data_IF_761159913547
#
_entry.id   IF_761159913547
#
_cell.length_a   1.000
_cell.length_b   1.000
_cell.length_c   1.000
_cell.angle_alpha   90.00
_cell.angle_beta   90.00
_cell.angle_gamma   90.00
#
_symmetry.space_group_name_H-M   'P 1'
#
loop_
_entity.id
_entity.type
_entity.pdbx_description
1 polymer ?
#
# COMPACT_ATOMS: atom_id res chain seq x y z
N UNK A 1 10.29 11.93 -12.37
CA UNK A 1 9.77 12.65 -13.46
C UNK A 1 10.93 13.76 -13.91
N UNK A 2 11.52 14.43 -13.68
CA UNK A 2 12.62 15.33 -14.18
C UNK A 2 13.51 14.37 -14.66
N UNK A 3 14.32 13.43 -14.38
CA UNK A 3 14.69 12.71 -15.06
C UNK A 3 14.03 12.13 -16.64
N UNK A 4 13.37 12.04 -16.47
CA UNK A 4 12.74 11.53 -17.77
C UNK A 4 12.37 13.10 -18.96
N UNK A 5 11.86 14.05 -18.35
CA UNK A 5 12.13 15.40 -19.29
C UNK A 5 13.40 15.04 -19.62
N UNK A 6 14.67 15.59 -18.97
CA UNK A 6 15.83 15.71 -19.35
C UNK A 6 16.50 14.48 -20.53
N UNK A 7 15.74 13.24 -20.37
CA UNK A 7 15.91 12.22 -21.17
C UNK A 7 14.75 12.55 -22.83
N UNK A 8 14.17 13.17 -22.89
CA UNK A 8 13.05 13.70 -23.81
C UNK A 8 11.71 12.43 -23.62
N UNK A 9 11.78 11.21 -23.05
CA UNK A 9 10.74 10.46 -22.68
C UNK A 9 9.29 11.26 -22.01
N UNK A 10 9.84 12.25 -21.32
CA UNK A 10 8.05 12.93 -20.86
C UNK A 10 7.92 14.41 -21.77
N UNK A 11 7.07 15.28 -21.93
CA UNK A 11 7.27 16.21 -22.25
C UNK A 11 6.86 17.37 -20.89
N UNK A 12 7.29 18.19 -20.91
CA UNK A 12 7.11 19.50 -19.90
C UNK A 12 5.52 19.36 -19.54
N UNK A 13 4.52 19.95 -20.75
CA UNK A 13 3.28 19.69 -20.31
C UNK A 13 2.70 18.70 -19.23
N UNK A 14 3.18 17.11 -19.94
CA UNK A 14 2.79 15.73 -19.42
C UNK A 14 3.24 16.00 -17.82
N UNK A 15 4.15 16.59 -17.59
CA UNK A 15 5.20 16.29 -16.24
C UNK A 15 4.48 17.35 -15.17
N UNK A 16 3.99 19.13 -15.79
CA UNK A 16 2.89 19.42 -14.92
C UNK A 16 2.02 18.90 -14.66
N UNK A 17 1.44 18.42 -15.61
CA UNK A 17 0.16 17.65 -15.65
C UNK A 17 0.14 16.31 -14.06
N UNK A 18 1.10 15.47 -14.23
CA UNK A 18 1.21 14.77 -13.29
C UNK A 18 1.59 14.94 -12.02
N UNK A 19 2.26 15.93 -11.89
CA UNK A 19 2.37 16.71 -10.99
C UNK A 19 1.54 17.64 -9.88
N UNK A 20 0.67 17.96 -10.81
CA UNK A 20 -0.53 18.40 -10.25
C UNK A 20 -1.61 17.09 -10.09
N UNK A 21 -1.24 16.08 -10.47
CA UNK A 21 -2.32 14.89 -9.37
C UNK A 21 -1.97 14.22 -8.67
N UNK A 22 -0.10 13.96 -8.67
CA UNK A 22 0.21 13.26 -7.29
C UNK A 22 0.29 14.11 -6.37
N UNK A 23 -0.17 15.93 -6.60
CA UNK A 23 -0.36 16.28 -5.45
C UNK A 23 -1.76 16.42 -4.87
N UNK A 24 -2.59 16.45 -5.86
CA UNK A 24 -3.98 16.02 -5.48
C UNK A 24 -4.06 14.63 -4.84
N UNK A 25 -3.61 13.57 -5.43
CA UNK A 25 -3.58 12.36 -4.51
C UNK A 25 -2.24 12.66 -2.99
N UNK A 26 -1.49 13.11 -3.42
CA UNK A 26 -0.86 13.12 -1.49
C UNK A 26 -2.16 14.09 -0.47
N UNK A 27 -2.62 15.00 -1.14
CA UNK A 27 -3.30 16.17 -0.11
C UNK A 27 -5.05 15.12 -0.15
N UNK A 28 -5.33 14.31 -0.70
CA UNK A 28 -6.43 13.15 -0.61
C UNK A 28 -6.18 12.49 0.62
N UNK A 29 -5.25 11.97 0.56
CA UNK A 29 -4.21 10.81 1.34
C UNK A 29 -4.56 9.46 0.70
N UNK A 30 -5.01 9.25 -0.35
CA UNK A 30 -5.42 8.26 -1.05
C UNK A 30 -4.63 8.02 -2.25
N UNK A 31 -4.12 6.15 -2.01
CA UNK A 31 -3.48 5.87 -3.18
C UNK A 31 -4.16 5.97 -4.88
N UNK A 32 -3.70 6.73 -5.76
CA UNK A 32 -4.11 7.16 -6.90
C UNK A 32 -4.23 5.50 -8.00
N UNK A 33 -3.46 4.06 -7.37
CA UNK A 33 -3.99 3.09 -8.29
C UNK A 33 -3.28 2.87 -9.17
N UNK A 34 -2.44 3.85 -9.63
CA UNK A 34 -1.61 3.29 -11.51
C UNK A 34 -1.14 2.40 -10.99
N UNK A 35 -0.80 1.74 -9.85
CA UNK A 35 0.52 0.54 -9.84
C UNK A 35 -0.37 -0.60 -9.26
N UNK A 36 -1.56 -0.78 -9.38
CA UNK A 36 -2.84 -1.64 -8.82
C UNK A 36 -2.75 -2.74 -9.80
N UNK A 37 -3.00 -3.93 -9.50
CA UNK A 37 -3.83 -5.15 -10.67
C UNK A 37 -4.50 -5.77 -9.69
N UNK A 38 -6.12 -6.01 -10.54
CA UNK A 38 -6.82 -6.53 -9.63
C UNK A 38 -6.98 -7.79 -10.27
N UNK A 39 -7.99 -9.06 -10.09
CA UNK A 39 -8.19 -10.04 -10.26
C UNK A 39 -7.43 -10.92 -10.49
N UNK A 40 -6.13 -11.35 -9.71
CA UNK A 40 -4.88 -12.22 -9.73
C UNK A 40 -5.52 -13.48 -9.02
N UNK A 41 -6.24 -13.23 -7.85
CA UNK A 41 -6.84 -14.15 -6.81
C UNK A 41 -8.01 -15.22 -7.89
N UNK A 42 -8.74 -14.88 -8.59
CA UNK A 42 -9.78 -15.13 -9.77
C UNK A 42 -9.48 -15.76 -10.98
N UNK A 43 -8.27 -14.83 -11.35
CA UNK A 43 -7.42 -15.79 -12.70
C UNK A 43 -6.43 -17.09 -12.22
N UNK A 44 -5.99 -17.02 -10.98
CA UNK A 44 -5.59 -18.74 -9.85
C UNK A 44 -6.21 -19.57 -10.06
N UNK A 45 -7.11 -18.88 -9.41
CA UNK A 45 -8.68 -20.18 -9.09
C UNK A 45 -9.58 -20.50 -10.07
N UNK A 46 -9.22 -19.63 -11.55
CA UNK A 46 -9.71 -20.59 -13.04
C UNK A 46 -8.10 -21.27 -13.12
N UNK A 47 -7.40 -20.95 -13.05
CA UNK A 47 -6.24 -22.02 -13.42
C UNK A 47 -5.79 -23.27 -12.63
N UNK A 48 -6.51 -22.91 -11.76
CA UNK A 48 -5.89 -24.28 -10.38
C UNK A 48 -7.70 -25.22 -10.84
N UNK A 49 -8.51 -24.80 -11.29
CA UNK A 49 -9.60 -25.58 -11.80
C UNK A 49 -9.49 -26.28 -12.50
N UNK A 50 -9.23 -25.69 -13.77
CA UNK A 50 -8.92 -26.05 -14.94
C UNK A 50 -7.69 -26.37 -15.97
N UNK A 51 -6.83 -26.11 -15.59
CA UNK A 51 -4.96 -26.36 -16.18
C UNK A 51 -4.38 -27.11 -15.18
N UNK A 52 -4.61 -26.90 -13.91
CA UNK A 52 -3.60 -27.90 -12.95
C UNK A 52 -3.34 -29.08 -12.70
N UNK A 53 -3.31 -30.12 -13.26
CA UNK A 53 -3.21 -31.59 -12.80
C UNK A 53 -2.12 -32.34 -11.60
N UNK A 54 -1.19 -31.31 -11.42
CA UNK A 54 -0.12 -31.37 -10.53
C UNK A 54 -0.36 -31.03 -9.54
N UNK A 55 -1.48 -30.37 -9.17
CA UNK A 55 -2.36 -29.79 -7.77
C UNK A 55 -2.84 -30.49 -7.21
N UNK A 56 -2.93 -30.97 -5.91
CA UNK A 56 -4.18 -32.04 -5.05
C UNK A 56 -5.06 -31.14 -4.69
N UNK A 57 -4.51 -30.07 -4.07
CA UNK A 57 -4.89 -29.22 -2.88
C UNK A 57 -4.47 -27.75 -2.95
N UNK A 58 -5.12 -26.86 -3.19
CA UNK A 58 -4.48 -25.35 -3.35
C UNK A 58 -5.51 -24.39 -2.38
N UNK A 59 -4.79 -23.89 -1.31
CA UNK A 59 -5.74 -22.78 -0.88
C UNK A 59 -4.95 -21.56 -1.02
N UNK A 60 -5.85 -20.43 -1.78
CA UNK A 60 -6.08 -19.02 -1.59
C UNK A 60 -6.24 -18.70 -0.78
N UNK A 61 -6.05 -17.17 -0.72
CA UNK A 61 -6.20 -16.01 0.49
C UNK A 61 -7.82 -15.66 -0.29
N UNK A 62 -8.84 -15.20 0.26
CA UNK A 62 -9.60 -13.98 -0.04
C UNK A 62 -8.98 -12.98 -0.73
N UNK A 63 -9.81 -12.36 -2.09
CA UNK A 63 -9.57 -11.51 -3.13
C UNK A 63 -8.67 -10.44 -2.65
N UNK A 64 -7.79 -10.48 -3.53
CA UNK A 64 -6.33 -9.35 -2.95
C UNK A 64 -5.97 -8.49 -4.24
N UNK A 65 -6.31 -7.41 -4.21
CA UNK A 65 -5.29 -6.68 -5.26
C UNK A 65 -3.45 -6.57 -5.50
N UNK A 66 -2.91 -6.73 -6.10
CA UNK A 66 -1.68 -6.22 -6.10
C UNK A 66 -1.00 -4.63 -6.47
N UNK A 67 -0.67 -4.25 -5.36
CA UNK A 67 0.31 -3.47 -5.44
C UNK A 67 1.81 -3.21 -5.83
N UNK A 68 2.44 -2.68 -6.84
CA UNK A 68 3.84 -2.52 -7.18
C UNK A 68 4.03 -1.10 -6.99
N UNK A 69 5.60 -1.26 -6.90
CA UNK A 69 6.23 -0.07 -6.24
C UNK A 69 5.96 1.05 -7.61
N UNK A 70 6.22 1.77 -7.54
CA UNK A 70 5.64 3.34 -8.12
C UNK A 70 7.70 4.14 -8.19
N UNK A 71 7.28 4.75 -9.18
CA UNK A 71 8.29 5.85 -9.37
C UNK A 71 9.12 6.75 -7.79
N UNK A 72 8.27 6.93 -6.96
CA UNK A 72 8.23 7.53 -5.60
C UNK A 72 8.59 6.81 -4.69
N UNK A 73 8.40 5.23 -4.68
CA UNK A 73 8.23 4.12 -3.57
C UNK A 73 9.84 3.08 -4.13
N UNK A 74 9.80 3.30 -5.32
CA UNK A 74 10.98 2.30 -6.00
C UNK A 74 11.88 2.30 -5.09
N UNK A 75 12.42 0.91 -4.50
CA UNK A 75 13.73 0.61 -3.74
C UNK A 75 13.65 0.67 -2.15
N UNK A 76 12.30 1.69 -1.58
CA UNK A 76 12.50 1.30 -0.17
C UNK A 76 10.76 0.95 0.24
N UNK A 77 9.70 1.13 -1.03
CA UNK A 77 8.22 1.01 -0.70
C UNK A 77 7.45 -0.20 -0.11
N UNK A 78 8.49 -1.36 -0.16
CA UNK A 78 7.65 -3.01 0.19
C UNK A 78 7.29 -3.14 0.93
N UNK A 79 7.27 -2.41 2.52
CA UNK A 79 6.40 -2.76 3.29
C UNK A 79 4.61 -1.96 3.10
N UNK A 80 4.77 -0.65 3.03
CA UNK A 80 4.27 0.05 2.37
C UNK A 80 3.07 -0.55 1.53
N UNK A 81 3.62 -0.99 0.49
CA UNK A 81 2.75 -2.42 -0.86
C UNK A 81 2.43 -3.09 -0.14
N UNK A 82 2.80 -3.87 0.59
CA UNK A 82 2.62 -5.06 1.34
C UNK A 82 1.63 -4.69 2.32
N UNK A 83 0.95 -3.53 3.11
CA UNK A 83 -0.09 -3.38 3.67
C UNK A 83 -0.93 -2.89 2.72
N UNK A 84 -0.83 -2.20 1.61
CA UNK A 84 -1.83 -1.98 0.74
C UNK A 84 -2.82 -3.10 0.14
N UNK A 85 -1.50 -4.29 -0.19
CA UNK A 85 -1.95 -5.61 -0.48
C UNK A 85 -2.79 -6.23 0.59
N UNK A 86 -2.80 -6.25 1.60
CA UNK A 86 -3.10 -6.57 2.59
C UNK A 86 -4.38 -6.21 3.32
N UNK A 87 -4.40 -4.97 3.20
CA UNK A 87 -5.53 -3.79 3.10
C UNK A 87 -6.87 -3.93 2.32
N UNK A 88 -6.48 -4.29 0.84
CA UNK A 88 -7.19 -4.36 0.13
C UNK A 88 -7.78 -6.08 0.53
N UNK A 89 -7.66 -6.55 0.70
CA UNK A 89 -8.06 -8.34 0.76
C UNK A 89 -8.84 -8.05 2.33
N UNK A 90 -8.54 -7.65 3.64
CA UNK A 90 -9.25 -6.87 4.55
C UNK A 90 -10.71 -6.17 4.22
N UNK A 91 -10.89 -4.88 3.25
CA UNK A 91 -12.10 -4.92 2.50
C UNK A 91 -12.82 -5.63 2.39
N UNK A 92 -12.32 -6.52 1.84
CA UNK A 92 -13.25 -7.84 1.41
C UNK A 92 -13.74 -8.60 2.16
N UNK A 93 -13.98 -8.76 3.50
CA UNK A 93 -13.89 -10.00 4.98
C UNK A 93 -14.80 -8.95 5.39
N UNK A 94 -16.12 -9.54 5.38
CA UNK A 94 -17.04 -8.54 6.06
C UNK A 94 -16.71 -8.87 7.72
N UNK A 95 -16.17 -9.54 8.20
CA UNK A 95 -15.74 -9.21 9.68
C UNK A 95 -14.62 -7.82 10.07
N UNK A 96 -13.97 -7.39 8.52
CA UNK A 96 -13.13 -6.43 8.85
C UNK A 96 -13.99 -4.79 7.98
N UNK A 97 -14.76 -5.36 7.14
CA UNK A 97 -15.11 -4.12 6.24
C UNK A 97 -15.97 -3.09 6.83
N UNK A 98 -16.99 -3.54 7.88
CA UNK A 98 -17.34 -2.53 8.59
C UNK A 98 -16.52 -1.39 9.57
N UNK A 99 -15.17 -1.74 9.91
CA UNK A 99 -14.30 -1.04 10.46
C UNK A 99 -13.48 -0.18 9.70
N UNK A 100 -13.77 -0.75 7.60
CA UNK A 100 -12.80 -0.09 7.00
C UNK A 100 -13.59 0.45 5.87
N UNK A 101 -15.12 0.54 6.09
CA UNK A 101 -16.34 0.94 4.92
C UNK A 101 -16.14 2.00 4.27
N UNK A 102 -15.39 2.93 4.89
CA UNK A 102 -15.40 4.75 3.82
C UNK A 102 -13.85 4.49 3.68
N UNK A 103 -13.19 3.85 4.67
CA UNK A 103 -11.30 3.80 4.04
C UNK A 103 -10.64 3.37 2.47
N UNK A 104 -10.56 4.36 1.92
CA UNK A 104 -10.00 3.75 0.67
C UNK A 104 -8.52 3.69 0.70
N UNK A 105 -7.75 3.02 -0.22
CA UNK A 105 -6.51 2.60 0.21
C UNK A 105 -5.73 3.66 0.56
N UNK A 106 -4.82 3.71 1.09
CA UNK A 106 -4.08 4.96 1.70
C UNK A 106 -2.90 4.87 0.64
N UNK A 107 -2.51 6.01 0.49
CA UNK A 107 -1.39 6.32 -0.14
C UNK A 107 -0.06 5.99 0.79
N UNK A 108 1.05 6.09 0.56
CA UNK A 108 2.60 5.84 0.95
C UNK A 108 2.41 6.90 2.26
N UNK A 109 2.43 8.12 2.23
CA UNK A 109 2.78 9.43 2.87
C UNK A 109 1.43 9.28 3.90
N UNK A 110 -0.08 8.66 3.71
CA UNK A 110 -0.54 8.80 4.41
C UNK A 110 -0.85 7.33 5.41
N UNK A 111 0.34 6.35 4.59
CA UNK A 111 0.40 5.47 5.77
C UNK A 111 1.68 5.19 6.92
N UNK A 112 2.32 6.73 6.49
CA UNK A 112 3.61 6.77 7.43
C UNK A 112 2.82 7.87 8.58
N UNK A 113 1.82 9.07 7.70
CA UNK A 113 1.07 9.25 8.98
C UNK A 113 0.61 9.01 9.89
N UNK A 114 -0.02 7.08 9.45
CA UNK A 114 -1.12 6.59 10.37
C UNK A 114 -0.41 5.83 11.76
N UNK A 115 1.19 5.16 11.03
CA UNK A 115 1.99 4.98 12.02
C UNK A 115 2.49 6.13 12.93
N UNK A 116 3.04 7.11 12.70
CA UNK A 116 3.42 7.64 13.52
C UNK A 116 2.34 8.36 14.46
N UNK A 117 0.66 8.14 13.90
CA UNK A 117 -0.67 8.49 14.85
C UNK A 117 -0.52 7.77 15.67
N UNK A 118 -0.67 6.60 15.39
CA UNK A 118 -0.58 4.91 16.30
C UNK A 118 1.12 5.09 17.25
N UNK A 119 2.20 6.02 16.79
CA UNK A 119 2.93 5.95 17.65
C UNK A 119 2.65 7.16 18.75
N UNK A 120 1.61 7.86 18.65
CA UNK A 120 1.49 9.31 19.39
C UNK A 120 0.20 8.76 20.66
N UNK A 121 -0.69 7.30 19.87
CA UNK A 121 -1.25 6.61 20.84
C UNK A 121 -0.66 5.78 21.65
N UNK A 122 0.85 5.30 21.79
CA UNK A 122 2.04 5.11 22.95
C UNK A 122 1.79 3.45 22.17
N UNK A 123 1.77 3.16 21.21
CA UNK A 123 1.80 1.63 20.82
C UNK A 123 3.37 2.23 19.88
N UNK A 124 4.23 1.10 20.53
CA UNK A 124 5.56 0.79 20.41
C UNK A 124 6.54 1.98 20.36
N UNK A 125 6.58 2.50 21.44
CA UNK A 125 7.67 3.98 21.87
C UNK A 125 8.91 3.47 20.65
N UNK A 126 9.31 1.79 21.44
CA UNK A 126 10.79 1.24 20.94
C UNK A 126 10.67 1.93 19.16
N UNK A 127 10.12 1.43 18.84
CA UNK A 127 10.07 0.82 17.03
C UNK A 127 10.22 2.63 16.66
N UNK A 128 9.00 3.58 17.49
CA UNK A 128 9.15 4.92 17.07
C UNK A 128 10.29 5.68 17.82
N UNK A 129 11.09 5.20 18.49
CA UNK A 129 12.72 5.82 18.34
C UNK A 129 13.49 5.37 17.72
N UNK A 130 13.40 4.32 17.00
CA UNK A 130 14.31 3.60 16.09
C UNK A 130 14.23 5.20 14.90
N UNK A 131 13.28 5.25 14.43
CA UNK A 131 12.37 5.72 13.06
C UNK A 131 12.53 7.66 13.36
N UNK A 132 13.27 7.55 14.91
CA UNK A 132 13.53 9.25 15.34
C UNK A 132 11.86 9.79 15.56
N UNK A 133 11.11 8.68 15.62
CA UNK A 133 9.38 9.37 15.60
C UNK A 133 9.04 9.92 14.56
N UNK A 134 9.46 9.74 13.48
CA UNK A 134 9.33 10.71 12.05
C UNK A 134 9.49 9.36 10.74
N UNK A 135 8.08 9.02 9.69
CA UNK A 135 8.32 8.27 9.07
C UNK A 135 8.39 9.59 7.64
N UNK A 136 6.84 10.31 7.84
CA UNK A 136 6.64 11.25 6.88
C UNK A 136 7.53 12.16 6.16
N UNK A 137 8.19 12.23 5.26
CA UNK A 137 8.92 12.82 4.12
C UNK A 137 10.38 12.37 3.69
N UNK A 138 10.42 10.79 4.54
CA UNK A 138 11.77 9.89 4.60
C UNK A 138 11.39 8.47 3.59
N UNK A 139 12.04 7.63 3.47
CA UNK A 139 12.14 6.74 2.56
C UNK A 139 12.26 5.82 3.48
N UNK A 140 12.04 5.58 4.49
CA UNK A 140 12.39 4.67 5.83
C UNK A 140 11.74 3.07 5.39
N UNK A 141 12.62 2.48 5.95
CA UNK A 141 11.99 0.75 5.36
C UNK A 141 11.62 0.54 6.59
N UNK A 142 9.93 -0.02 6.52
CA UNK A 142 9.49 -0.52 7.69
C UNK A 142 9.37 -2.26 7.57
N UNK A 143 8.85 -2.61 8.95
CA UNK A 143 8.74 -4.22 8.80
C UNK A 143 7.29 -4.62 9.22
N UNK A 144 7.42 -5.80 10.05
CA UNK A 144 6.44 -6.38 10.21
C UNK A 144 5.48 -5.57 11.92
N UNK A 145 6.57 -4.72 12.35
CA UNK A 145 6.23 -3.93 13.49
C UNK A 145 5.37 -2.76 13.61
N UNK A 146 6.08 -2.13 12.27
CA UNK A 146 5.27 -0.81 12.21
C UNK A 146 3.46 -1.18 11.57
N UNK A 147 4.12 -2.85 10.38
CA UNK A 147 2.24 -3.04 10.18
C UNK A 147 1.21 -3.27 11.37
N UNK A 148 2.36 -4.22 12.06
CA UNK A 148 1.50 -4.40 13.58
C UNK A 148 0.45 -2.94 14.43
N UNK A 149 1.77 -2.16 14.17
CA UNK A 149 1.47 -1.11 15.42
C UNK A 149 -0.08 -0.80 14.35
N UNK A 150 0.17 -0.45 13.39
CA UNK A 150 -1.02 0.52 11.98
C UNK A 150 -2.40 -0.69 12.73
N UNK A 151 -2.61 -2.08 12.41
CA UNK A 151 -3.37 -2.59 12.45
C UNK A 151 -3.70 -2.67 13.46
N UNK A 152 -2.90 -2.29 14.42
CA UNK A 152 -3.54 -2.72 16.43
C UNK A 152 -4.04 -0.95 16.05
N UNK A 153 -3.68 -0.14 15.73
CA UNK A 153 -4.32 1.53 15.72
C UNK A 153 -5.68 1.26 15.48
N UNK A 154 -6.18 0.50 14.00
CA UNK A 154 -7.27 0.52 13.33
C UNK A 154 -8.31 -0.76 14.20
N UNK A 155 -7.95 -1.56 14.94
CA UNK A 155 -8.94 -2.39 15.80
C UNK A 155 -9.00 -3.91 15.09
N UNK A 156 -7.63 -4.08 14.34
CA UNK A 156 -7.74 -5.08 13.77
C UNK A 156 -6.57 -6.29 14.07
N UNK A 157 -6.76 -7.47 15.01
CA UNK A 157 -6.31 -8.25 15.33
C UNK A 157 -5.71 -9.25 14.43
#
# INVERSE_FOLDING_TARGET
>A
MERAVARGLLTPADFHCRRVELMESLASGVDDGTTRTQGILSALHEFYQTDCKDCVHVWLSADTDHYSSSVGDRGWGCGYRNFQMLFSSLKMIDTYSSLLQDKVVPCIPRIQSMIEEAWKEGLDPQGASHFNQRLQGTRAWIGATEIYVLLTSLGIR
#
